data_IF_184565916389
#
_entry.id   IF_184565916389
#
_cell.length_a   1.000
_cell.length_b   1.000
_cell.length_c   1.000
_cell.angle_alpha   90.00
_cell.angle_beta   90.00
_cell.angle_gamma   90.00
#
_symmetry.space_group_name_H-M   'P 1'
#
loop_
_entity.id
_entity.type
_entity.pdbx_description
1 polymer ?
#
# COMPACT_ATOMS: atom_id res chain seq x y z
N UNK A 1 0.62 -17.43 -4.35
CA UNK A 1 0.12 -15.95 -4.98
C UNK A 1 -1.26 -16.37 -4.64
N UNK A 2 -2.14 -16.04 -3.92
CA UNK A 2 -3.51 -16.71 -3.68
C UNK A 2 -4.37 -15.15 -4.45
N UNK A 3 -5.39 -15.57 -5.01
CA UNK A 3 -6.53 -14.67 -5.57
C UNK A 3 -7.68 -14.80 -4.41
N UNK A 4 -8.03 -13.51 -4.00
CA UNK A 4 -9.15 -13.21 -3.69
C UNK A 4 -9.99 -12.17 -4.14
N UNK A 5 -11.16 -12.06 -4.26
CA UNK A 5 -12.03 -10.89 -4.74
C UNK A 5 -11.52 -10.05 -5.98
N UNK A 6 -10.68 -11.18 -7.34
CA UNK A 6 -10.23 -10.63 -8.32
C UNK A 6 -8.75 -9.95 -8.39
N UNK A 7 -8.30 -10.07 -6.87
CA UNK A 7 -7.15 -9.30 -6.29
C UNK A 7 -6.00 -10.40 -6.02
N UNK A 8 -4.66 -10.58 -6.50
CA UNK A 8 -3.41 -11.23 -6.78
C UNK A 8 -3.25 -10.92 -5.17
N UNK A 9 -3.01 -11.61 -4.05
CA UNK A 9 -2.39 -11.15 -2.86
C UNK A 9 -0.86 -12.06 -2.71
N UNK A 10 -0.38 -11.61 -2.33
CA UNK A 10 1.20 -12.18 -2.08
C UNK A 10 2.09 -12.24 -0.30
N UNK A 11 1.56 -13.14 -0.18
CA UNK A 11 2.50 -13.55 1.36
C UNK A 11 4.00 -13.71 1.38
N UNK A 12 4.72 -13.16 2.25
CA UNK A 12 6.09 -12.86 1.84
C UNK A 12 6.54 -14.49 2.85
N UNK A 13 7.54 -14.64 2.14
CA UNK A 13 8.90 -15.82 3.38
C UNK A 13 8.95 -14.87 4.44
N UNK A 14 9.09 -15.78 5.66
CA UNK A 14 9.17 -15.30 6.84
C UNK A 14 10.85 -14.74 6.59
N UNK A 15 11.64 -15.16 5.98
CA UNK A 15 13.20 -14.95 5.25
C UNK A 15 13.30 -13.42 5.42
N UNK A 16 12.09 -12.78 4.68
CA UNK A 16 12.47 -11.28 4.12
C UNK A 16 11.48 -10.70 4.57
N UNK A 17 12.05 -9.51 4.81
CA UNK A 17 11.52 -8.11 5.91
C UNK A 17 11.90 -7.03 4.95
N UNK A 18 11.27 -6.73 3.58
CA UNK A 18 11.65 -5.82 3.02
C UNK A 18 10.69 -3.98 3.72
N UNK A 19 11.46 -3.12 3.55
CA UNK A 19 10.91 -1.95 3.78
C UNK A 19 10.11 -1.42 2.73
N UNK A 20 8.82 -0.66 3.38
CA UNK A 20 8.25 -0.14 1.19
C UNK A 20 9.35 1.15 0.86
N UNK A 21 10.27 1.37 1.26
CA UNK A 21 11.27 1.92 0.23
C UNK A 21 12.40 1.23 -0.62
N UNK A 22 12.61 0.21 0.34
CA UNK A 22 13.39 -0.86 -0.72
C UNK A 22 12.36 -1.36 -2.19
N UNK A 23 10.73 -1.21 -1.51
CA UNK A 23 9.90 -1.59 -2.97
C UNK A 23 10.07 -0.37 -4.18
N UNK A 24 9.72 0.58 -3.54
CA UNK A 24 9.65 1.78 -4.08
C UNK A 24 11.26 2.48 -4.24
N UNK A 25 12.12 1.64 -4.01
CA UNK A 25 13.58 2.10 -4.91
C UNK A 25 13.71 0.81 -6.07
N UNK A 26 12.99 -0.28 -5.70
CA UNK A 26 13.06 -1.27 -6.87
C UNK A 26 12.07 -1.04 -8.28
N UNK A 27 10.80 -0.61 -7.81
CA UNK A 27 9.33 -0.26 -8.22
C UNK A 27 9.05 1.06 -8.29
N UNK A 28 9.64 2.33 -8.45
CA UNK A 28 9.12 3.19 -8.08
C UNK A 28 7.69 3.87 -9.32
N UNK A 29 7.57 2.85 -10.20
CA UNK A 29 6.23 2.99 -11.33
C UNK A 29 5.12 2.75 -9.80
N UNK A 30 5.00 2.39 -9.15
CA UNK A 30 4.20 2.14 -8.41
C UNK A 30 3.48 3.11 -7.71
N UNK A 31 3.90 4.25 -7.53
CA UNK A 31 3.86 5.97 -7.60
C UNK A 31 3.91 6.87 -8.25
N UNK A 32 4.85 6.25 -9.37
CA UNK A 32 5.04 7.28 -10.16
C UNK A 32 3.78 7.70 -11.05
N UNK A 33 3.61 8.97 -11.45
CA UNK A 33 2.47 9.70 -12.10
C UNK A 33 1.04 9.33 -11.74
N UNK A 34 0.78 8.84 -10.20
CA UNK A 34 -0.07 8.41 -9.09
C UNK A 34 -0.21 9.67 -8.63
N UNK A 35 -1.77 8.90 -7.41
CA UNK A 35 -1.66 9.57 -5.96
C UNK A 35 -1.82 8.72 -5.15
N UNK A 36 -1.39 9.01 -4.06
CA UNK A 36 -0.86 8.05 -2.95
C UNK A 36 -1.88 8.68 -1.55
N UNK A 37 -2.74 7.83 -1.04
CA UNK A 37 -3.38 8.50 0.03
C UNK A 37 -3.12 7.46 0.95
N UNK A 38 -2.50 7.82 2.23
CA UNK A 38 -1.86 7.14 3.43
C UNK A 38 -2.72 7.84 4.32
N UNK A 39 -3.03 6.45 5.17
CA UNK A 39 -4.60 5.88 6.12
C UNK A 39 -3.54 6.08 7.30
N UNK A 40 -2.35 5.29 7.79
CA UNK A 40 -2.11 5.09 8.67
C UNK A 40 -0.12 5.03 8.73
N UNK A 41 0.63 5.83 9.74
CA UNK A 41 1.62 5.51 10.09
C UNK A 41 1.86 5.03 11.36
N UNK A 42 3.23 4.85 11.96
CA UNK A 42 3.64 4.22 12.93
C UNK A 42 3.09 4.73 14.18
N UNK A 43 2.82 5.53 13.96
CA UNK A 43 2.10 7.38 15.49
C UNK A 43 1.02 7.93 15.34
N UNK A 44 0.27 6.56 14.12
CA UNK A 44 -1.28 7.38 14.27
C UNK A 44 -1.02 7.68 12.38
N UNK A 45 -2.56 8.71 12.59
CA UNK A 45 -2.70 9.01 11.39
C UNK A 45 -1.70 10.38 10.58
N UNK A 46 -0.99 9.99 9.23
CA UNK A 46 -0.54 10.94 8.73
C UNK A 46 -0.77 12.63 8.36
N UNK A 47 0.11 13.45 8.41
CA UNK A 47 -0.62 14.64 8.73
C UNK A 47 0.69 15.24 7.55
N UNK A 48 0.32 16.06 7.00
CA UNK A 48 1.48 16.61 5.56
C UNK A 48 1.64 17.85 6.15
N UNK A 49 2.86 18.44 5.93
CA UNK A 49 3.38 19.19 6.33
C UNK A 49 2.46 20.41 5.76
N UNK A 50 3.05 22.14 5.95
CA UNK A 50 2.38 23.08 5.35
C UNK A 50 3.17 22.95 4.02
N UNK A 51 4.26 22.66 3.48
CA UNK A 51 4.80 22.42 2.56
C UNK A 51 4.39 21.34 1.20
N UNK A 52 3.88 19.95 1.70
CA UNK A 52 3.17 19.04 1.30
C UNK A 52 1.56 19.72 0.86
N UNK A 53 1.19 20.32 1.47
CA UNK A 53 -0.23 21.35 1.12
C UNK A 53 0.20 22.02 0.46
N UNK A 54 0.86 23.10 0.47
CA UNK A 54 1.31 23.81 -0.56
C UNK A 54 1.73 23.38 -2.23
N UNK A 55 2.28 22.49 -1.88
CA UNK A 55 2.65 21.29 -3.02
C UNK A 55 1.44 20.43 -3.71
N UNK A 56 0.05 20.77 -3.25
CA UNK A 56 -1.17 20.29 -3.81
C UNK A 56 -1.38 19.10 -2.76
N UNK A 57 -0.93 18.64 -1.64
CA UNK A 57 -1.76 17.63 -0.45
C UNK A 57 -2.69 17.99 0.25
N UNK A 58 -3.62 17.11 0.02
CA UNK A 58 -5.50 17.42 0.84
C UNK A 58 -5.41 16.63 1.38
N UNK A 59 -6.30 16.96 2.60
CA UNK A 59 -6.94 15.95 4.38
C UNK A 59 -8.21 16.00 3.31
N UNK A 60 -8.55 14.46 3.43
CA UNK A 60 -9.58 13.99 3.35
C UNK A 60 -10.26 13.03 4.53
N UNK A 61 -10.56 14.07 5.72
CA UNK A 61 -10.64 13.54 6.84
C UNK A 61 -9.43 12.88 8.04
N UNK A 62 -9.00 12.26 7.83
CA UNK A 62 -8.31 11.51 8.52
C UNK A 62 -6.59 11.34 7.89
N UNK A 63 -7.42 11.32 6.44
CA UNK A 63 -6.47 10.28 5.06
C UNK A 63 -5.66 11.73 4.45
N UNK A 64 -4.10 11.54 4.35
CA UNK A 64 -3.82 12.34 3.46
C UNK A 64 -3.67 12.27 2.23
N UNK A 65 -4.03 12.93 1.27
CA UNK A 65 -4.01 12.60 -0.28
C UNK A 65 -2.80 13.13 -1.06
N UNK A 66 -1.89 12.85 -1.21
CA UNK A 66 -0.85 13.45 -2.54
C UNK A 66 -1.74 14.34 -3.47
N UNK A 67 -0.77 15.20 -3.88
CA UNK A 67 -0.69 15.43 -5.69
C UNK A 67 -0.45 14.18 -6.18
N UNK A 68 -0.19 14.37 -7.94
CA UNK A 68 0.51 13.31 -8.74
C UNK A 68 1.91 13.60 -8.47
N UNK A 69 2.78 11.81 -7.57
CA UNK A 69 4.00 12.05 -7.62
C UNK A 69 5.09 12.31 -8.91
N UNK A 70 6.01 12.82 -8.59
CA UNK A 70 6.78 12.98 -9.96
C UNK A 70 7.89 12.12 -9.20
N UNK A 71 8.09 12.37 -8.20
CA UNK A 71 9.43 11.20 -7.59
C UNK A 71 9.16 10.79 -6.71
N UNK A 72 9.47 9.29 -6.72
CA UNK A 72 8.84 8.20 -5.69
C UNK A 72 10.00 8.86 -4.14
N UNK A 73 10.67 9.49 -3.95
CA UNK A 73 11.59 10.24 -2.69
C UNK A 73 11.08 11.08 -1.98
N UNK A 74 9.71 11.74 -3.21
CA UNK A 74 9.04 12.82 -2.38
C UNK A 74 8.13 12.10 -1.26
N UNK A 75 7.55 11.13 -1.83
CA UNK A 75 7.16 10.16 -0.67
C UNK A 75 7.46 10.07 0.80
N UNK A 76 6.69 10.19 1.87
CA UNK A 76 7.48 10.34 3.42
C UNK A 76 7.84 9.34 3.40
N UNK A 77 8.64 8.71 4.02
CA UNK A 77 9.50 7.79 4.56
C UNK A 77 9.59 7.35 6.37
N UNK A 78 8.86 7.88 6.85
CA UNK A 78 8.54 7.08 8.44
C UNK A 78 7.71 5.80 7.87
N UNK A 79 7.98 5.08 9.05
CA UNK A 79 7.24 3.59 9.17
C UNK A 79 5.40 3.94 8.46
N UNK A 80 5.03 3.13 7.63
CA UNK A 80 3.75 3.58 7.27
C UNK A 80 2.97 1.82 7.14
N UNK A 81 2.12 2.08 7.38
CA UNK A 81 1.30 0.61 7.71
C UNK A 81 0.40 0.37 6.39
N UNK A 82 -0.32 1.74 5.98
CA UNK A 82 -1.31 1.42 5.20
C UNK A 82 -1.47 2.61 4.13
N UNK A 83 -1.54 2.10 2.60
CA UNK A 83 -1.13 3.23 1.76
C UNK A 83 -2.54 2.46 0.62
N UNK A 84 -2.67 3.46 -0.08
CA UNK A 84 -3.49 3.06 -1.52
C UNK A 84 -3.16 4.45 -2.57
N UNK A 85 -2.89 3.53 -3.77
CA UNK A 85 -2.20 4.45 -4.79
C UNK A 85 -3.57 4.38 -5.90
N UNK A 86 -3.80 5.38 -7.01
CA UNK A 86 -4.48 6.04 -7.84
C UNK A 86 -3.91 6.56 -9.07
N UNK A 87 -4.43 6.02 -9.81
CA UNK A 87 -4.50 6.97 -11.33
C UNK A 87 -5.56 8.42 -10.68
N UNK A 88 -7.00 7.93 -10.55
CA UNK A 88 -7.76 8.86 -10.43
C UNK A 88 -7.92 8.58 -8.83
N UNK A 89 -7.91 9.79 -8.04
CA UNK A 89 -8.18 9.41 -6.51
C UNK A 89 -10.44 9.27 -6.49
N UNK A 90 -10.84 8.34 -6.21
CA UNK A 90 -12.33 8.07 -5.83
C UNK A 90 -12.85 8.77 -4.89
N UNK A 91 -13.89 9.57 -4.93
CA UNK A 91 -15.21 10.31 -4.36
C UNK A 91 -14.94 9.22 -2.71
N UNK A 92 -15.20 8.06 -2.74
CA UNK A 92 -15.20 6.75 -2.00
C UNK A 92 -13.78 6.66 -1.72
N UNK A 93 -12.45 7.90 -1.45
CA UNK A 93 -11.53 7.56 -0.87
C UNK A 93 -11.39 6.70 0.47
N UNK A 94 -10.74 6.34 1.10
CA UNK A 94 -10.05 5.15 2.17
C UNK A 94 -10.66 6.19 3.53
N UNK A 95 -11.25 5.67 4.45
CA UNK A 95 -11.90 6.37 5.47
C UNK A 95 -11.21 5.87 6.73
N UNK A 96 -10.32 4.47 6.61
CA UNK A 96 -10.58 4.08 7.84
C UNK A 96 -8.89 3.14 8.35
N UNK A 97 -8.56 3.22 8.65
CA UNK A 97 -7.31 2.28 9.30
C UNK A 97 -7.69 1.10 9.27
N UNK A 98 -6.74 0.19 8.94
CA UNK A 98 -7.04 -1.49 8.89
C UNK A 98 -5.59 -1.89 9.56
N UNK A 99 -4.10 -1.12 9.32
CA UNK A 99 -2.88 -1.77 10.09
C UNK A 99 -2.45 -1.65 11.09
N UNK A 100 -1.81 -2.14 11.58
CA UNK A 100 -1.82 -1.72 13.18
C UNK A 100 -1.67 -3.21 14.53
N UNK A 101 -2.88 -4.16 13.55
CA UNK A 101 -3.21 -4.97 14.46
C UNK A 101 -1.66 -6.42 14.14
N UNK A 102 -1.35 -6.08 14.97
CA UNK A 102 0.09 -7.25 15.28
C UNK A 102 -0.78 -8.39 15.05
N UNK A 103 -0.17 -9.47 14.13
CA UNK A 103 -0.60 -10.71 13.05
C UNK A 103 -1.53 -10.71 12.20
N UNK A 104 -1.96 -9.45 11.48
CA UNK A 104 -2.94 -8.62 10.32
C UNK A 104 -2.15 -9.85 9.70
N UNK A 105 -3.48 -10.66 8.99
CA UNK A 105 -3.12 -11.25 7.55
C UNK A 105 -4.20 -10.91 6.84
N UNK A 106 -4.06 -10.31 5.28
CA UNK A 106 -5.18 -10.16 4.51
C UNK A 106 -5.82 -11.89 3.46
N UNK A 107 -5.19 -12.62 3.83
CA UNK A 107 -5.60 -14.58 4.05
C UNK A 107 -6.63 -15.14 5.28
N UNK A 108 -6.63 -14.18 6.01
CA UNK A 108 -7.48 -14.66 7.65
C UNK A 108 -8.83 -15.00 7.05
N UNK A 109 -9.52 -15.13 8.17
CA UNK A 109 -10.95 -15.81 7.98
C UNK A 109 -11.70 -14.45 7.50
N UNK A 110 -12.74 -15.08 6.61
CA UNK A 110 -13.51 -13.64 6.45
C UNK A 110 -13.84 -12.36 7.11
N UNK A 111 -14.61 -12.74 8.37
CA UNK A 111 -15.16 -12.48 9.00
C UNK A 111 -13.93 -11.38 10.19
N UNK A 112 -13.02 -12.02 10.31
CA UNK A 112 -12.08 -11.00 11.44
C UNK A 112 -11.57 -9.95 10.21
N UNK A 113 -11.32 -9.81 8.60
CA UNK A 113 -10.73 -9.00 8.04
C UNK A 113 -12.06 -8.61 6.71
N UNK A 114 -13.25 -8.29 7.09
CA UNK A 114 -14.23 -7.66 6.40
C UNK A 114 -13.92 -6.87 6.11
N UNK A 115 -14.02 -5.74 7.29
CA UNK A 115 -14.18 -3.92 6.51
C UNK A 115 -12.52 -3.37 5.51
N UNK A 116 -11.49 -4.50 6.01
CA UNK A 116 -9.99 -4.18 5.22
C UNK A 116 -10.79 -4.74 3.59
N UNK A 117 -11.71 -5.85 3.09
CA UNK A 117 -11.54 -6.03 1.72
C UNK A 117 -12.75 -5.30 1.35
N UNK A 118 -13.84 -4.89 2.11
CA UNK A 118 -14.97 -3.96 1.86
C UNK A 118 -14.43 -2.66 1.41
N UNK A 119 -13.47 -1.84 2.11
CA UNK A 119 -12.56 -1.22 1.84
C UNK A 119 -12.14 -1.44 0.42
N UNK A 120 -11.28 -2.14 -0.09
CA UNK A 120 -10.51 -2.29 -0.90
C UNK A 120 -11.39 -2.31 -2.45
N UNK A 121 -12.60 -2.98 -2.19
CA UNK A 121 -13.51 -3.70 -3.22
C UNK A 121 -14.47 -2.08 -3.80
N UNK A 122 -14.59 -1.24 -2.53
CA UNK A 122 -15.10 -0.11 -2.29
C UNK A 122 -14.34 1.06 -3.02
N UNK A 123 -12.93 1.38 -2.72
CA UNK A 123 -11.88 2.44 -2.92
C UNK A 123 -11.06 1.89 -4.41
N UNK A 124 -11.43 0.92 -5.25
CA UNK A 124 -10.82 0.25 -5.59
C UNK A 124 -9.31 0.16 -6.69
N UNK A 125 -8.52 0.50 -5.32
CA UNK A 125 -7.08 1.11 -5.41
C UNK A 125 -6.06 0.13 -6.69
N UNK A 126 -5.26 0.58 -7.03
CA UNK A 126 -4.16 0.42 -7.73
C UNK A 126 -3.16 -0.62 -7.50
N UNK A 127 -3.15 -0.55 -6.19
CA UNK A 127 -2.18 -1.03 -5.68
C UNK A 127 -2.53 -0.85 -3.78
N UNK A 128 -1.85 -1.93 -3.10
CA UNK A 128 -2.16 -1.67 -1.99
C UNK A 128 -0.80 -2.62 -1.46
N UNK A 129 -0.06 -2.19 -0.28
CA UNK A 129 1.44 -2.68 0.02
C UNK A 129 1.36 -1.83 1.21
N UNK A 130 1.13 -3.22 2.69
CA UNK A 130 1.33 -3.43 3.71
C UNK A 130 3.00 -3.28 4.22
N UNK A 131 2.90 -2.34 5.11
CA UNK A 131 4.55 -3.17 5.60
C UNK A 131 4.48 -3.34 7.16
N UNK A 132 5.15 -4.12 7.28
CA UNK A 132 5.41 -4.23 8.95
C UNK A 132 5.88 -6.05 8.72
N UNK A 133 6.28 -6.45 10.14
CA UNK A 133 6.73 -7.58 10.22
C UNK A 133 5.71 -8.46 11.19
N UNK A 134 5.11 -9.54 10.89
CA UNK A 134 5.59 -10.56 9.62
C UNK A 134 4.91 -9.98 8.35
N UNK A 135 3.94 -8.92 8.49
CA UNK A 135 3.53 -9.66 6.92
C UNK A 135 2.71 -8.06 6.37
N UNK A 136 3.54 -7.97 5.46
CA UNK A 136 3.44 -6.95 4.16
C UNK A 136 2.49 -7.17 3.01
N UNK A 137 1.59 -7.13 2.90
CA UNK A 137 0.70 -7.48 1.33
C UNK A 137 0.39 -6.66 0.34
N UNK A 138 0.50 -7.22 -0.84
CA UNK A 138 0.62 -6.74 -2.24
C UNK A 138 -0.85 -6.63 -2.35
N UNK A 139 -1.86 -6.22 -2.91
CA UNK A 139 -3.06 -6.01 -3.21
C UNK A 139 -3.22 -5.46 -4.91
N UNK A 140 -2.93 -5.59 -5.79
CA UNK A 140 -3.25 -4.87 -7.11
C UNK A 140 -3.98 -5.62 -8.18
N UNK A 141 -4.49 -4.09 -9.08
CA UNK A 141 -4.75 -4.72 -10.06
C UNK A 141 -3.94 -5.24 -11.64
N UNK A 142 -2.67 -4.62 -11.48
CA UNK A 142 -1.30 -4.42 -12.45
C UNK A 142 -0.84 -5.74 -12.31
N UNK A 143 -0.99 -6.84 -13.35
CA UNK A 143 -0.45 -7.96 -12.99
C UNK A 143 0.78 -8.19 -13.70
N UNK A 144 1.56 -7.11 -14.26
CA UNK A 144 2.70 -6.74 -14.55
C UNK A 144 3.97 -6.76 -13.51
N UNK A 145 3.24 -5.74 -12.77
CA UNK A 145 3.99 -5.21 -11.39
C UNK A 145 4.07 -6.32 -10.59
N UNK A 146 3.19 -7.24 -10.49
CA UNK A 146 2.93 -8.68 -9.54
C UNK A 146 4.20 -9.33 -9.65
N UNK A 147 4.37 -9.40 -11.08
CA UNK A 147 4.99 -10.84 -11.71
C UNK A 147 6.42 -10.00 -11.45
N UNK A 148 7.03 -8.46 -11.48
CA UNK A 148 8.26 -7.98 -11.48
C UNK A 148 8.47 -8.29 -9.80
N UNK A 149 7.85 -7.90 -9.16
CA UNK A 149 8.02 -7.76 -7.39
C UNK A 149 8.12 -9.00 -7.22
N UNK A 150 6.99 -10.25 -7.46
CA UNK A 150 7.17 -11.48 -7.50
C UNK A 150 9.20 -12.23 -7.68
N UNK A 151 9.64 -11.44 -9.19
CA UNK A 151 11.13 -11.96 -9.45
C UNK A 151 12.02 -11.56 -8.05
N UNK A 152 12.03 -10.11 -8.02
CA UNK A 152 12.68 -10.00 -6.68
C UNK A 152 12.41 -10.04 -5.43
N UNK A 153 12.00 -10.66 -5.83
CA UNK A 153 11.22 -10.98 -4.11
C UNK A 153 11.54 -12.37 -3.52
N UNK A 154 11.24 -13.82 -4.21
CA UNK A 154 11.55 -14.87 -3.89
C UNK A 154 12.73 -15.08 -5.49
N UNK A 155 14.14 -14.85 -5.17
CA UNK A 155 14.71 -15.48 -5.91
C UNK A 155 14.68 -16.86 -6.44
N UNK A 156 14.61 -17.55 -7.52
CA UNK A 156 14.46 -19.08 -8.14
C UNK A 156 15.35 -19.91 -6.58
N UNK A 157 14.88 -20.48 -6.61
CA UNK A 157 15.50 -21.62 -5.89
C UNK A 157 16.34 -21.99 -6.78
N UNK A 158 17.86 -21.67 -7.10
CA UNK A 158 19.02 -22.20 -7.68
C UNK A 158 19.26 -23.56 -7.28
N UNK A 159 19.05 -24.31 -8.04
CA UNK A 159 19.09 -26.02 -8.22
C UNK A 159 20.26 -26.36 -7.51
#
# INVERSE_FOLDING_TARGET
>A
MTERFGYSVIQWSAAWDPSLADLLHFAPELVLEKRVAIVACDSGPYRPSTDQLLAGWTLAGAVAISSEIAQAEDLPTPGFDEWYVFDTVPESAPTRCHVNQYDFSALDEVGAIQGFWDQIICTRPLHVLGAGTPNMFVVTRDTHLVSRIKEFVLPSSAD
#
